data_IF_261899005303
#
_entry.id   IF_261899005303
#
_cell.length_a   1.000
_cell.length_b   1.000
_cell.length_c   1.000
_cell.angle_alpha   90.00
_cell.angle_beta   90.00
_cell.angle_gamma   90.00
#
_symmetry.space_group_name_H-M   'P 1'
#
loop_
_entity.id
_entity.type
_entity.pdbx_description
1 polymer ?
#
# COMPACT_ATOMS: atom_id res chain seq x y z
N UNK A 1 18.28 53.26 -5.20
CA UNK A 1 17.79 52.63 -5.83
C UNK A 1 17.88 51.37 -7.12
N UNK A 2 18.12 51.88 -8.45
CA UNK A 2 18.73 50.81 -9.20
C UNK A 2 19.21 49.52 -9.11
N UNK A 3 20.66 50.01 -8.16
CA UNK A 3 21.71 48.96 -7.67
C UNK A 3 20.85 47.70 -6.36
N UNK A 4 19.87 48.38 -5.55
CA UNK A 4 18.67 47.18 -4.90
C UNK A 4 17.75 46.81 -5.68
N UNK A 5 17.19 47.10 -6.39
CA UNK A 5 16.73 46.35 -7.62
C UNK A 5 16.99 45.66 -7.96
N UNK A 6 18.30 45.34 -8.90
CA UNK A 6 18.84 44.38 -8.95
C UNK A 6 19.32 43.15 -8.68
N UNK A 7 19.77 43.44 -6.99
CA UNK A 7 20.46 42.68 -6.24
C UNK A 7 19.02 41.63 -5.80
N UNK A 8 17.89 42.30 -5.23
CA UNK A 8 16.80 41.30 -4.76
C UNK A 8 16.73 40.91 -5.91
N UNK A 9 16.49 40.92 -7.44
CA UNK A 9 15.91 40.11 -8.18
C UNK A 9 17.20 39.11 -8.64
N UNK A 10 18.28 39.35 -8.18
CA UNK A 10 18.82 38.09 -8.13
C UNK A 10 18.93 36.91 -7.33
N UNK A 11 18.16 38.02 -5.92
CA UNK A 11 18.37 36.51 -5.39
C UNK A 11 16.96 36.02 -5.39
N UNK A 12 16.08 36.83 -5.95
CA UNK A 12 14.71 35.73 -6.09
C UNK A 12 15.18 34.75 -7.23
N UNK A 13 15.75 35.09 -8.31
CA UNK A 13 16.06 33.52 -9.26
C UNK A 13 17.03 33.04 -8.60
N UNK A 14 17.45 32.84 -7.69
CA UNK A 14 18.72 31.78 -6.90
C UNK A 14 17.17 31.16 -6.00
N UNK A 15 16.52 31.62 -5.67
CA UNK A 15 15.71 30.58 -4.52
C UNK A 15 14.26 29.50 -5.66
N UNK A 16 14.33 29.92 -6.81
CA UNK A 16 13.62 28.97 -7.80
C UNK A 16 14.17 27.80 -8.36
N UNK A 17 15.17 27.33 -7.60
CA UNK A 17 16.40 25.62 -8.02
C UNK A 17 15.64 25.27 -7.01
N UNK A 18 14.81 24.94 -5.88
CA UNK A 18 14.31 23.74 -5.11
C UNK A 18 13.43 22.94 -6.20
N UNK A 19 14.42 22.22 -6.90
CA UNK A 19 14.50 21.20 -7.33
C UNK A 19 13.48 20.16 -6.44
N UNK A 20 12.48 19.70 -6.39
CA UNK A 20 11.92 18.76 -6.12
C UNK A 20 12.71 17.40 -6.22
N UNK A 21 13.32 17.10 -5.72
CA UNK A 21 14.25 15.77 -5.86
C UNK A 21 13.48 14.82 -5.80
N UNK A 22 12.93 13.58 -6.97
CA UNK A 22 12.21 12.73 -6.98
C UNK A 22 12.67 11.62 -5.81
N UNK A 23 11.82 11.19 -5.90
CA UNK A 23 11.89 10.11 -4.12
C UNK A 23 12.97 9.08 -4.56
N UNK A 24 13.19 8.63 -6.14
CA UNK A 24 14.37 8.04 -6.67
C UNK A 24 15.34 8.59 -6.02
N UNK A 25 15.52 9.76 -6.45
CA UNK A 25 17.00 10.81 -5.97
C UNK A 25 17.24 10.69 -4.99
N UNK A 26 16.49 10.79 -3.79
CA UNK A 26 16.09 10.89 -2.12
C UNK A 26 16.71 9.54 -1.74
N UNK A 27 16.31 8.36 -2.48
CA UNK A 27 16.78 6.68 -2.30
C UNK A 27 18.30 6.76 -2.36
N UNK A 28 18.75 7.26 -4.17
CA UNK A 28 19.53 6.88 -4.12
C UNK A 28 21.14 8.23 -3.51
N UNK A 29 20.66 9.29 -3.06
CA UNK A 29 21.61 9.43 -1.53
C UNK A 29 21.22 9.18 -0.91
N UNK A 30 20.59 8.82 -0.17
CA UNK A 30 20.61 8.18 1.23
C UNK A 30 20.63 6.91 1.37
N UNK A 31 21.02 6.26 0.26
CA UNK A 31 21.21 4.53 0.62
C UNK A 31 20.35 4.16 0.93
N UNK A 32 19.22 4.43 1.13
CA UNK A 32 18.39 3.31 1.78
C UNK A 32 16.40 3.58 1.24
N UNK A 33 16.47 2.67 0.63
CA UNK A 33 14.47 2.05 0.13
C UNK A 33 13.64 1.82 1.83
N UNK A 34 12.89 2.66 1.92
CA UNK A 34 11.44 2.84 3.24
C UNK A 34 10.84 2.11 2.34
N UNK A 35 9.94 1.20 3.11
CA UNK A 35 9.18 0.27 2.57
C UNK A 35 7.93 0.21 3.81
N UNK A 36 6.81 0.34 3.28
CA UNK A 36 5.63 0.13 3.99
C UNK A 36 5.09 -0.74 3.87
N UNK A 37 4.79 -1.79 4.82
CA UNK A 37 4.30 -2.94 5.34
C UNK A 37 3.21 -3.32 6.07
N UNK A 38 2.25 -3.90 5.90
CA UNK A 38 1.34 -4.18 7.08
C UNK A 38 1.43 -5.58 8.15
N UNK A 39 2.28 -6.43 7.34
CA UNK A 39 3.20 -7.74 8.25
C UNK A 39 1.81 -8.68 8.98
N UNK A 40 0.31 -8.48 8.27
CA UNK A 40 -0.62 -9.53 8.53
C UNK A 40 -1.17 -10.12 7.20
N UNK A 41 -0.27 -10.57 6.07
CA UNK A 41 -0.69 -11.17 5.39
C UNK A 41 0.05 -12.03 4.49
N UNK A 42 -0.19 -13.18 5.12
CA UNK A 42 0.83 -14.49 5.27
C UNK A 42 1.13 -14.88 3.81
N UNK A 43 1.82 -15.44 3.21
CA UNK A 43 3.01 -15.83 1.93
C UNK A 43 3.13 -14.46 1.25
N UNK A 44 2.82 -13.11 1.29
CA UNK A 44 3.18 -12.22 1.03
C UNK A 44 3.56 -10.90 2.02
N UNK A 45 3.42 -10.63 2.94
CA UNK A 45 3.68 -10.05 3.90
C UNK A 45 3.18 -10.02 5.34
N UNK A 46 4.01 -11.45 6.11
CA UNK A 46 3.71 -11.57 7.18
C UNK A 46 5.28 -11.27 8.21
N UNK A 47 4.49 -10.51 9.36
CA UNK A 47 5.60 -10.50 10.20
C UNK A 47 5.52 -11.56 11.27
N UNK A 48 6.82 -12.46 11.20
CA UNK A 48 6.73 -14.06 12.27
C UNK A 48 7.24 -13.15 13.72
N UNK A 49 6.02 -13.48 14.45
CA UNK A 49 6.03 -13.55 16.06
C UNK A 49 7.14 -13.79 16.89
N UNK A 50 7.85 -15.07 16.20
CA UNK A 50 8.63 -15.87 16.60
C UNK A 50 10.22 -14.61 16.76
N UNK A 51 11.00 -14.23 15.65
CA UNK A 51 11.76 -13.59 14.56
C UNK A 51 11.45 -12.37 14.59
N UNK A 52 10.43 -12.14 14.74
CA UNK A 52 10.49 -10.43 14.55
C UNK A 52 10.63 -10.03 13.30
N UNK A 53 10.79 -10.65 12.47
CA UNK A 53 11.37 -10.53 10.90
C UNK A 53 10.04 -10.02 10.12
N UNK A 54 10.27 -9.48 8.87
CA UNK A 54 9.38 -9.91 7.99
C UNK A 54 9.53 -11.02 7.01
N UNK A 55 8.40 -11.54 6.53
CA UNK A 55 8.69 -12.88 5.53
C UNK A 55 7.66 -12.39 4.18
N UNK A 56 8.26 -13.31 3.10
CA UNK A 56 6.83 -13.33 2.02
C UNK A 56 6.90 -12.51 0.61
N UNK A 57 6.61 -13.20 -0.36
CA UNK A 57 6.53 -12.61 -1.49
C UNK A 57 7.14 -11.66 -1.79
N UNK A 58 6.25 -10.30 -1.49
CA UNK A 58 6.50 -8.89 -1.42
C UNK A 58 7.94 -8.86 -0.51
N UNK A 59 7.97 -9.23 0.41
CA UNK A 59 9.34 -8.87 1.22
C UNK A 59 10.48 -9.56 0.47
N UNK A 60 10.48 -10.28 -0.01
CA UNK A 60 11.68 -10.79 -0.88
C UNK A 60 11.86 -10.03 -2.61
N UNK A 61 10.75 -9.88 -3.08
CA UNK A 61 10.79 -8.36 -3.96
C UNK A 61 11.54 -7.79 -3.72
N UNK A 62 11.00 -7.21 -2.36
CA UNK A 62 11.33 -5.73 -2.22
C UNK A 62 12.59 -5.75 -1.73
N UNK A 63 13.69 -6.75 -1.33
CA UNK A 63 14.33 -6.75 -0.78
C UNK A 63 15.30 -7.67 -2.27
N UNK A 64 15.11 -7.85 -3.24
CA UNK A 64 15.84 -8.05 -4.36
C UNK A 64 15.72 -6.50 -5.11
N UNK A 65 14.88 -5.79 -5.14
CA UNK A 65 14.88 -4.43 -5.67
C UNK A 65 15.92 -3.17 -4.92
N UNK A 66 15.97 -3.07 -3.85
CA UNK A 66 16.59 -2.68 -3.25
C UNK A 66 18.45 -3.49 -3.48
N UNK A 67 18.43 -4.44 -3.44
CA UNK A 67 19.96 -5.13 -3.96
C UNK A 67 20.05 -4.87 -5.31
N UNK A 68 19.49 -4.62 -5.92
CA UNK A 68 19.61 -4.48 -7.68
C UNK A 68 19.70 -2.59 -7.67
N UNK A 69 19.51 -2.09 -6.85
CA UNK A 69 19.47 -0.56 -6.88
C UNK A 69 21.18 -0.38 -5.93
N UNK A 70 21.48 -0.80 -5.18
CA UNK A 70 22.69 -1.12 -4.28
C UNK A 70 22.30 -0.04 -2.96
N UNK A 71 20.85 -0.91 -2.94
CA UNK A 71 20.84 0.32 -1.42
C UNK A 71 20.44 -0.59 -0.22
N UNK A 72 20.54 -0.19 0.91
CA UNK A 72 19.79 -0.84 2.10
C UNK A 72 17.90 -0.65 1.67
N UNK A 73 17.64 -1.48 2.81
CA UNK A 73 16.17 -1.66 2.77
C UNK A 73 15.77 -1.38 4.84
N UNK A 74 14.75 -0.81 4.77
CA UNK A 74 13.77 -0.46 5.97
C UNK A 74 12.42 -0.99 5.39
N UNK A 75 11.67 -1.56 6.39
CA UNK A 75 10.49 -1.92 6.72
C UNK A 75 10.19 -1.06 7.56
N UNK A 76 8.73 -0.63 7.05
CA UNK A 76 8.24 0.66 8.03
C UNK A 76 6.49 -0.65 8.47
N UNK A 77 6.56 -0.68 9.56
CA UNK A 77 4.84 -0.83 10.09
C UNK A 77 3.44 -0.08 9.23
N UNK A 78 3.06 -0.54 8.99
CA UNK A 78 1.66 0.30 8.64
C UNK A 78 0.58 -0.67 9.01
N UNK A 79 -0.83 -0.15 8.60
CA UNK A 79 -1.74 -0.99 8.04
C UNK A 79 -2.16 -0.66 6.88
N UNK A 80 -3.37 -1.36 6.29
CA UNK A 80 -4.24 -1.55 5.27
C UNK A 80 -4.54 -0.26 4.54
N UNK A 81 -5.42 0.78 5.97
CA UNK A 81 -6.08 1.71 5.78
C UNK A 81 -5.24 3.07 5.56
N UNK A 82 -4.08 3.07 5.97
CA UNK A 82 -2.47 4.01 5.53
C UNK A 82 -1.85 3.52 4.68
N UNK A 83 -2.32 2.70 3.89
CA UNK A 83 -0.88 1.53 3.20
C UNK A 83 -0.54 2.90 2.06
N UNK A 84 -1.33 3.05 1.07
CA UNK A 84 -0.85 4.53 0.24
C UNK A 84 -1.10 5.98 0.98
N UNK A 85 -1.57 6.22 1.74
CA UNK A 85 -2.05 7.52 2.24
C UNK A 85 -0.27 7.65 3.16
N UNK A 86 0.26 6.48 3.11
CA UNK A 86 1.72 6.82 3.92
C UNK A 86 2.85 6.97 3.00
N UNK A 87 2.38 6.55 1.40
CA UNK A 87 3.55 6.98 0.32
C UNK A 87 3.36 8.25 0.07
N UNK A 88 2.16 8.70 -0.07
CA UNK A 88 1.63 10.20 -0.33
C UNK A 88 2.48 11.03 0.56
N UNK A 89 2.28 10.80 2.18
CA UNK A 89 3.14 11.36 3.77
C UNK A 89 4.35 11.36 3.85
N UNK A 90 5.45 10.47 2.82
CA UNK A 90 6.97 10.20 2.74
C UNK A 90 7.23 9.65 3.62
N UNK A 91 6.23 8.86 4.47
CA UNK A 91 6.59 8.00 5.81
C UNK A 91 7.72 6.83 5.12
N UNK A 92 7.33 6.41 3.98
CA UNK A 92 7.99 5.41 3.41
C UNK A 92 7.89 4.86 1.63
N UNK A 93 9.10 4.98 0.96
CA UNK A 93 9.06 5.78 -0.55
C UNK A 93 8.01 4.64 -1.34
N UNK A 94 7.81 3.34 -1.02
CA UNK A 94 6.88 2.60 -1.54
C UNK A 94 5.95 1.22 -0.74
N UNK A 95 4.94 0.81 -1.29
CA UNK A 95 4.64 -0.35 -0.82
C UNK A 95 3.96 -1.53 -1.70
N UNK A 96 4.08 -2.71 -1.33
CA UNK A 96 3.45 -3.60 -2.00
C UNK A 96 2.26 -4.64 -1.77
N UNK A 97 1.29 -5.35 -2.65
CA UNK A 97 0.11 -5.26 -1.93
C UNK A 97 -1.20 -4.47 -2.19
N UNK A 98 -0.84 -3.41 -3.04
CA UNK A 98 -1.98 -2.69 -3.12
C UNK A 98 -2.11 -2.32 -4.12
N UNK A 99 -3.61 -3.22 -4.52
CA UNK A 99 -4.62 -3.47 -5.54
C UNK A 99 -4.46 -2.47 -5.87
N UNK A 100 -4.91 -2.13 -7.42
CA UNK A 100 -4.57 -0.74 -8.12
C UNK A 100 -6.54 -0.78 -8.30
N UNK A 101 -6.88 0.73 -7.67
CA UNK A 101 -8.31 1.00 -7.68
C UNK A 101 -8.26 2.33 -7.94
N UNK A 102 -9.40 2.82 -8.58
CA UNK A 102 -8.79 4.62 -9.43
C UNK A 102 -8.72 5.76 -8.47
N UNK A 103 -9.03 5.28 -7.29
CA UNK A 103 -9.00 5.77 -5.66
C UNK A 103 -7.94 6.31 -5.58
N UNK A 104 -7.16 5.18 -5.70
CA UNK A 104 -5.71 4.88 -5.17
C UNK A 104 -4.97 5.35 -5.96
N UNK A 105 -5.12 4.80 -7.15
CA UNK A 105 -4.12 5.74 -8.33
C UNK A 105 -4.67 6.95 -8.77
N UNK A 106 -5.47 7.93 -8.81
CA UNK A 106 -5.37 9.23 -8.43
C UNK A 106 -4.19 9.89 -7.34
N UNK A 107 -3.80 9.11 -6.43
CA UNK A 107 -3.31 9.96 -5.52
C UNK A 107 -1.45 9.39 -5.48
N UNK A 108 -1.32 8.16 -6.20
CA UNK A 108 0.17 7.43 -5.78
C UNK A 108 -0.22 6.48 -7.11
N UNK A 109 1.69 6.81 -7.42
CA UNK A 109 1.55 5.82 -9.08
C UNK A 109 1.75 4.87 -8.98
N UNK A 110 2.03 3.93 -9.54
CA UNK A 110 1.61 2.51 -9.80
C UNK A 110 2.88 1.82 -10.40
N UNK A 111 3.66 1.39 -9.94
CA UNK A 111 4.27 0.46 -11.49
C UNK A 111 3.28 -0.33 -11.94
N UNK A 112 4.22 -1.62 -13.15
CA UNK A 112 3.05 -2.58 -13.90
C UNK A 112 3.02 -3.53 -12.57
N UNK A 113 1.86 -4.20 -13.02
CA UNK A 113 1.41 -5.19 -12.11
C UNK A 113 2.33 -6.69 -12.36
N UNK A 114 2.86 -6.84 -11.36
CA UNK A 114 3.59 -7.78 -11.33
C UNK A 114 2.69 -9.40 -10.53
N UNK A 115 1.79 -9.23 -10.51
CA UNK A 115 0.65 -10.17 -9.86
C UNK A 115 -0.86 -9.66 -9.81
N UNK A 116 -1.82 -11.38 -10.21
CA UNK A 116 -2.87 -10.82 -9.79
C UNK A 116 -3.56 -12.14 -9.67
N UNK A 117 -4.50 -11.72 -9.04
CA UNK A 117 -5.41 -12.60 -8.28
C UNK A 117 -6.50 -12.50 -7.59
N UNK A 118 -7.77 -13.27 -7.78
CA UNK A 118 -9.29 -12.88 -7.54
C UNK A 118 -9.48 -12.62 -6.13
N UNK A 119 -10.98 -12.45 -5.63
CA UNK A 119 -11.05 -12.49 -4.69
C UNK A 119 -12.38 -13.95 -4.23
N UNK A 120 -12.21 -14.63 -3.38
CA UNK A 120 -13.22 -15.86 -3.20
C UNK A 120 -13.08 -15.51 -1.55
N UNK A 121 -14.47 -16.02 -1.34
CA UNK A 121 -15.05 -16.23 0.09
C UNK A 121 -14.52 -17.45 0.40
N UNK A 122 -14.64 -17.35 1.59
CA UNK A 122 -14.03 -18.65 2.41
C UNK A 122 -15.02 -18.99 3.66
N UNK A 123 -15.66 -19.85 3.60
CA UNK A 123 -16.27 -20.37 5.10
C UNK A 123 -15.94 -21.85 5.66
N UNK A 124 -16.60 -22.04 6.66
CA UNK A 124 -16.66 -23.26 7.24
C UNK A 124 -16.81 -25.06 6.54
N UNK A 125 -16.94 -25.63 6.16
CA UNK A 125 -17.44 -27.11 5.79
C UNK A 125 -18.91 -26.89 5.83
N UNK A 126 -19.22 -26.96 7.29
CA UNK A 126 -20.82 -26.89 7.79
C UNK A 126 -21.97 -26.18 7.45
N UNK A 127 -21.00 -24.73 6.59
CA UNK A 127 -21.98 -24.00 6.20
C UNK A 127 -22.13 -23.87 4.60
N UNK A 128 -21.43 -24.98 4.20
CA UNK A 128 -21.53 -24.79 2.40
C UNK A 128 -22.63 -25.25 2.12
N UNK A 129 -23.75 -26.25 3.11
CA UNK A 129 -25.05 -25.77 1.86
C UNK A 129 -25.96 -24.48 2.08
N UNK A 130 -25.37 -23.83 3.40
CA UNK A 130 -26.00 -22.65 3.42
C UNK A 130 -26.10 -21.60 2.76
N UNK A 131 -24.81 -21.60 2.98
CA UNK A 131 -23.72 -19.93 2.07
C UNK A 131 -23.05 -20.77 1.09
N UNK A 132 -22.59 -21.73 -0.17
CA UNK A 132 -22.18 -22.44 -0.90
C UNK A 132 -22.12 -21.55 -2.45
N UNK A 133 -22.71 -20.27 -2.64
CA UNK A 133 -22.79 -19.80 -3.80
C UNK A 133 -23.10 -17.83 -3.27
N UNK A 134 -22.73 -17.12 -4.17
CA UNK A 134 -22.69 -15.74 -3.90
C UNK A 134 -23.94 -15.18 -3.37
N UNK A 135 -24.73 -15.73 -4.23
CA UNK A 135 -26.17 -14.98 -3.93
C UNK A 135 -26.64 -15.49 -2.55
N UNK A 136 -26.47 -16.77 -2.19
CA UNK A 136 -26.74 -17.05 -0.51
C UNK A 136 -26.28 -16.38 0.41
N UNK A 137 -25.36 -15.96 -0.07
CA UNK A 137 -24.40 -15.11 1.23
C UNK A 137 -24.91 -13.54 1.47
N UNK A 138 -25.69 -13.04 0.62
CA UNK A 138 -25.98 -11.70 0.85
C UNK A 138 -27.49 -11.60 1.41
N UNK A 139 -27.86 -11.70 2.66
CA UNK A 139 -28.97 -11.94 3.67
C UNK A 139 -28.51 -11.09 4.83
N UNK A 140 -29.30 -10.84 5.85
CA UNK A 140 -29.48 -10.13 7.15
C UNK A 140 -28.89 -11.07 7.92
N UNK A 141 -28.88 -12.45 8.00
CA UNK A 141 -28.64 -13.32 8.81
C UNK A 141 -26.83 -14.50 8.38
N UNK A 142 -26.33 -13.73 7.44
CA UNK A 142 -24.66 -13.28 7.31
C UNK A 142 -24.14 -12.37 7.94
N UNK A 143 -23.23 -12.85 8.07
CA UNK A 143 -22.18 -12.42 8.84
C UNK A 143 -20.37 -12.42 7.57
N UNK A 144 -20.09 -11.29 6.91
CA UNK A 144 -19.32 -11.25 6.16
C UNK A 144 -17.85 -10.12 6.98
N UNK A 145 -16.92 -11.42 7.10
CA UNK A 145 -15.48 -10.66 7.77
C UNK A 145 -14.65 -10.07 6.89
N UNK A 146 -14.28 -8.98 7.21
CA UNK A 146 -13.31 -8.83 5.58
C UNK A 146 -12.41 -7.66 6.45
N UNK A 147 -11.34 -7.03 5.98
CA UNK A 147 -9.61 -6.19 6.30
C UNK A 147 -10.66 -4.47 6.25
N UNK A 148 -10.91 -3.54 7.53
CA UNK A 148 -10.75 -2.60 7.00
C UNK A 148 -9.69 -2.03 5.99
N UNK A 149 -9.95 -1.00 5.07
CA UNK A 149 -9.54 -0.38 4.31
C UNK A 149 -8.56 -0.99 3.02
N UNK A 150 -9.11 -2.55 2.91
CA UNK A 150 -8.88 -3.40 1.75
C UNK A 150 -9.85 -3.35 0.82
N UNK A 151 -9.17 -3.81 -0.07
CA UNK A 151 -10.22 -3.77 -1.80
C UNK A 151 -11.65 -4.79 -1.60
N UNK A 152 -11.68 -5.92 -0.95
CA UNK A 152 -12.43 -6.36 0.18
C UNK A 152 -13.36 -6.04 0.87
N UNK A 153 -13.50 -5.20 1.94
CA UNK A 153 -14.14 -4.27 2.31
C UNK A 153 -15.27 -3.28 1.24
N UNK A 154 -14.81 -2.90 0.32
CA UNK A 154 -15.49 -2.48 -0.99
C UNK A 154 -16.41 -3.43 -2.02
N UNK A 155 -15.49 -4.27 -2.48
CA UNK A 155 -16.56 -5.57 -2.88
C UNK A 155 -17.55 -6.18 -1.75
N UNK A 156 -17.23 -6.53 -0.62
CA UNK A 156 -18.22 -6.82 0.51
C UNK A 156 -19.17 -5.85 0.39
N UNK A 157 -19.29 -4.56 0.46
CA UNK A 157 -20.48 -3.84 0.96
C UNK A 157 -21.51 -3.77 -0.65
N UNK A 158 -20.40 -3.74 -1.68
CA UNK A 158 -21.03 -3.53 -3.20
C UNK A 158 -21.51 -5.28 -3.37
N UNK A 159 -21.11 -6.33 -2.83
CA UNK A 159 -21.97 -7.70 -3.21
C UNK A 159 -22.80 -8.37 -2.24
N UNK A 160 -22.68 -7.65 -1.13
CA UNK A 160 -23.52 -8.29 -0.16
C UNK A 160 -24.21 -6.86 0.92
N UNK A 161 -25.15 -6.28 0.06
CA UNK A 161 -25.65 -5.24 0.71
C UNK A 161 -26.34 -5.25 2.05
N UNK A 162 -26.80 -6.71 1.94
CA UNK A 162 -28.09 -7.32 2.72
C UNK A 162 -27.34 -8.03 3.99
N UNK A 163 -25.84 -7.99 4.06
CA UNK A 163 -25.26 -9.09 5.02
C UNK A 163 -24.66 -8.44 5.84
N UNK A 164 -24.41 -8.44 7.21
CA UNK A 164 -23.57 -7.87 8.21
C UNK A 164 -22.64 -8.02 7.75
N UNK A 165 -21.75 -6.76 7.96
CA UNK A 165 -19.86 -6.97 7.96
C UNK A 165 -19.35 -6.47 9.43
N UNK A 166 -18.64 -6.98 9.41
CA UNK A 166 -17.24 -7.12 10.47
C UNK A 166 -16.17 -7.09 10.36
N UNK A 167 -15.54 -5.80 10.80
CA UNK A 167 -14.55 -5.22 10.27
C UNK A 167 -13.39 -5.81 10.96
#
# INVERSE_FOLDING_TARGET
MKFIQALLISFALFASSLSNASTLDEIMKTGLLKVGTTGDFPGWSFKNPETNEYEGYDIDVAKKLAADMGVDIEFVATDWKNLVTGVVASKYHMTSSASITTKRALTAGYSNSYYGTGTVAMTLSDNLEKIGNWDNINNSDTTVAVTLGTVFENEAKKSFPDSKLSM
#
